data_IF_200951330372
#
_entry.id   IF_200951330372
#
_cell.length_a   1.000
_cell.length_b   1.000
_cell.length_c   1.000
_cell.angle_alpha   90.00
_cell.angle_beta   90.00
_cell.angle_gamma   90.00
#
_symmetry.space_group_name_H-M   'P 1'
#
loop_
_entity.id
_entity.type
_entity.pdbx_description
1 polymer ?
#
# COMPACT_ATOMS: atom_id res chain seq x y z
N UNK A 1 4.21 2.71 -1.79
CA UNK A 1 3.63 1.38 -0.79
C UNK A 1 1.72 1.91 -1.38
N UNK A 2 1.02 0.41 -1.18
CA UNK A 2 0.14 0.71 -1.48
C UNK A 2 -0.78 -0.65 -0.13
N UNK A 3 -1.86 0.14 0.43
CA UNK A 3 -2.66 -1.00 1.40
C UNK A 3 -3.36 -1.63 0.51
N UNK A 4 -3.76 -2.70 1.16
CA UNK A 4 -4.84 -3.74 0.29
C UNK A 4 -5.87 -3.00 -0.19
N UNK A 5 -6.64 -2.29 0.19
CA UNK A 5 -7.66 -2.05 -0.12
C UNK A 5 -7.51 -0.98 -1.29
N UNK A 6 -6.44 0.07 -1.50
CA UNK A 6 -5.92 0.33 -2.55
C UNK A 6 -5.85 -0.08 -4.17
N UNK A 7 -4.59 -1.80 -3.56
CA UNK A 7 -4.44 -2.24 -4.97
C UNK A 7 -5.79 -3.05 -5.06
N UNK A 8 -7.43 -3.11 -4.70
CA UNK A 8 -8.27 -3.71 -4.96
C UNK A 8 -8.97 -2.65 -5.21
N UNK A 9 -8.88 -1.28 -5.23
CA UNK A 9 -9.46 -0.10 -6.10
C UNK A 9 -8.91 -0.33 -7.17
N UNK A 10 -7.73 -0.32 -7.22
CA UNK A 10 -6.79 -0.11 -8.96
C UNK A 10 -7.30 -1.33 -9.43
N UNK A 11 -6.81 -2.44 -8.98
CA UNK A 11 -6.90 -3.55 -9.80
C UNK A 11 -8.01 -4.32 -10.01
N UNK A 12 -9.11 -4.18 -8.88
CA UNK A 12 -10.73 -5.01 -8.86
C UNK A 12 -11.60 -4.11 -9.10
N UNK A 13 -11.76 -2.61 -8.96
CA UNK A 13 -12.53 -2.26 -9.20
C UNK A 13 -12.75 -1.30 -10.19
N UNK A 14 -11.20 -0.81 -10.62
CA UNK A 14 -10.97 0.15 -11.60
C UNK A 14 -11.24 1.67 -11.23
N UNK A 15 -10.83 2.13 -9.95
CA UNK A 15 -11.32 2.98 -9.40
C UNK A 15 -10.85 4.31 -10.32
N UNK A 16 -11.13 5.29 -11.18
CA UNK A 16 -10.81 5.94 -11.94
C UNK A 16 -9.85 6.91 -11.06
N UNK A 17 -10.01 7.18 -9.99
CA UNK A 17 -9.52 8.03 -8.99
C UNK A 17 -7.68 7.92 -8.81
N UNK A 18 -7.77 6.13 -9.53
CA UNK A 18 -6.35 5.57 -9.16
C UNK A 18 -5.72 5.59 -10.87
N UNK A 19 -6.31 6.35 -12.30
CA UNK A 19 -5.77 6.72 -13.51
C UNK A 19 -4.68 7.39 -13.58
N UNK A 20 -4.13 8.04 -12.53
CA UNK A 20 -2.91 8.98 -12.07
C UNK A 20 -1.79 7.19 -11.75
N UNK A 21 -2.08 6.75 -11.10
CA UNK A 21 -1.17 5.39 -10.19
C UNK A 21 -0.92 4.71 -11.62
N UNK A 22 -2.10 4.40 -12.19
CA UNK A 22 -2.27 3.55 -13.74
C UNK A 22 -1.18 4.08 -14.25
N UNK A 23 -1.50 5.20 -15.12
CA UNK A 23 -0.72 5.80 -16.01
C UNK A 23 0.96 5.85 -15.50
N UNK A 24 1.06 6.47 -14.58
CA UNK A 24 2.44 6.14 -13.52
C UNK A 24 2.99 4.93 -13.54
N UNK A 25 2.71 4.06 -13.26
CA UNK A 25 3.00 2.47 -13.46
C UNK A 25 3.03 2.08 -14.78
N UNK A 26 2.37 2.55 -15.83
CA UNK A 26 3.00 2.01 -17.30
C UNK A 26 3.81 2.33 -17.49
N UNK A 27 4.19 3.74 -17.03
CA UNK A 27 5.29 4.67 -17.92
C UNK A 27 6.58 4.62 -16.73
N UNK A 28 6.38 3.75 -16.04
CA UNK A 28 7.85 3.21 -14.89
C UNK A 28 8.14 4.24 -14.49
N UNK A 29 7.03 5.33 -13.88
CA UNK A 29 7.65 6.38 -12.99
C UNK A 29 7.68 6.17 -11.84
N UNK A 30 6.65 4.80 -11.04
CA UNK A 30 7.35 5.26 -9.89
C UNK A 30 7.79 3.69 -9.47
N UNK A 31 8.29 3.22 -8.21
CA UNK A 31 8.13 1.98 -7.75
C UNK A 31 7.50 1.21 -6.81
N UNK A 32 6.47 0.39 -6.21
CA UNK A 32 5.98 -0.01 -5.65
C UNK A 32 6.88 -1.16 -5.40
N UNK A 33 6.89 -0.75 -3.76
CA UNK A 33 7.02 -1.75 -2.72
C UNK A 33 5.97 -2.31 -1.78
N UNK A 34 6.25 -3.78 -1.52
CA UNK A 34 5.05 -4.71 -0.60
C UNK A 34 6.17 -5.51 -0.01
N UNK A 35 5.48 -6.29 0.69
CA UNK A 35 6.16 -7.56 1.91
C UNK A 35 5.17 -9.22 1.89
N UNK A 36 5.92 -9.81 1.76
CA UNK A 36 5.35 -11.34 2.13
C UNK A 36 4.16 -11.14 2.74
N UNK A 37 3.73 -10.82 4.30
CA UNK A 37 2.22 -10.87 4.69
C UNK A 37 1.23 -10.10 4.10
N UNK A 38 1.43 -8.58 3.42
CA UNK A 38 0.74 -7.73 2.33
C UNK A 38 0.24 -8.96 1.38
N UNK A 39 1.06 -9.25 0.78
CA UNK A 39 0.56 -10.25 -0.70
C UNK A 39 -0.36 -11.57 -0.27
N UNK A 40 0.15 -11.90 0.86
CA UNK A 40 -0.69 -13.04 1.39
C UNK A 40 -1.74 -12.45 1.79
N UNK A 41 -1.94 -11.57 2.88
CA UNK A 41 -3.22 -11.13 2.85
C UNK A 41 -3.87 -10.22 1.52
N UNK A 42 -3.58 -10.05 0.34
CA UNK A 42 -3.99 -9.57 -0.71
C UNK A 42 -4.70 -10.74 -1.38
N UNK A 43 -3.75 -12.33 -1.21
CA UNK A 43 -4.07 -13.34 -1.69
C UNK A 43 -5.50 -13.63 -1.00
N UNK A 44 -5.43 -13.79 0.25
CA UNK A 44 -6.79 -14.07 1.06
C UNK A 44 -7.80 -13.09 0.97
N UNK A 45 -7.43 -12.30 0.48
CA UNK A 45 -8.97 -10.75 0.61
C UNK A 45 -9.31 -11.41 -0.99
N UNK A 46 -8.44 -11.73 -1.95
CA UNK A 46 -9.35 -11.85 -3.05
C UNK A 46 -9.83 -12.88 -3.40
N UNK A 47 -10.09 -13.85 -2.54
CA UNK A 47 -10.42 -15.23 -1.98
C UNK A 47 -12.26 -15.01 -1.49
N UNK A 48 -12.26 -13.56 -0.93
CA UNK A 48 -13.86 -13.52 -0.08
C UNK A 48 -14.96 -12.77 -1.16
N UNK A 49 -16.03 -14.17 -0.75
CA UNK A 49 -17.21 -14.35 -1.50
C UNK A 49 -17.94 -12.84 -1.76
N UNK A 50 -17.61 -11.78 -1.44
CA UNK A 50 -18.09 -10.17 -1.66
C UNK A 50 -17.50 -9.99 -2.94
N UNK A 51 -16.46 -10.03 -3.14
CA UNK A 51 -15.60 -9.54 -4.57
C UNK A 51 -15.85 -10.13 -5.95
N UNK A 52 -17.24 -11.59 -5.34
CA UNK A 52 -17.51 -12.23 -6.77
C UNK A 52 -16.43 -12.46 -7.68
N UNK A 53 -15.10 -12.13 -7.72
CA UNK A 53 -13.87 -12.99 -8.32
C UNK A 53 -13.89 -14.77 -8.28
N UNK A 54 -13.60 -14.85 -9.79
CA UNK A 54 -13.34 -16.42 -10.22
C UNK A 54 -11.90 -16.79 -9.63
N UNK A 55 -11.52 -17.66 -9.69
CA UNK A 55 -10.45 -18.16 -9.46
C UNK A 55 -9.38 -17.73 -10.88
N UNK A 56 -9.76 -17.43 -12.14
CA UNK A 56 -8.94 -16.84 -12.94
C UNK A 56 -8.82 -15.70 -12.78
N UNK A 57 -9.56 -14.26 -12.26
CA UNK A 57 -9.45 -13.52 -12.27
C UNK A 57 -8.62 -12.95 -10.76
N UNK A 58 -8.70 -13.55 -9.62
CA UNK A 58 -7.74 -13.88 -8.82
C UNK A 58 -6.49 -14.00 -9.11
N UNK A 59 -6.04 -14.90 -10.09
CA UNK A 59 -4.76 -14.72 -10.18
C UNK A 59 -4.05 -13.82 -11.11
N UNK A 60 -5.30 -13.38 -11.99
CA UNK A 60 -4.61 -12.18 -12.96
C UNK A 60 -4.27 -10.85 -12.26
N UNK A 61 -5.22 -11.01 -11.24
CA UNK A 61 -4.64 -9.19 -10.26
C UNK A 61 -3.39 -9.90 -9.51
N UNK A 62 -3.45 -10.78 -9.20
CA UNK A 62 -2.44 -11.17 -8.41
C UNK A 62 -0.71 -11.07 -9.40
N UNK A 63 -0.91 -11.18 -10.56
CA UNK A 63 0.04 -11.37 -11.73
C UNK A 63 0.62 -10.20 -12.04
N UNK A 64 -0.71 -9.31 -12.37
CA UNK A 64 -0.15 -8.19 -12.74
C UNK A 64 0.32 -7.20 -11.50
N UNK A 65 -0.06 -7.28 -9.87
CA UNK A 65 0.12 -6.54 -9.12
C UNK A 65 1.61 -7.23 -8.84
N UNK A 66 2.02 -8.28 -8.91
CA UNK A 66 3.50 -9.35 -8.50
C UNK A 66 4.69 -8.70 -9.80
N UNK A 67 3.82 -8.86 -10.82
CA UNK A 67 4.83 -8.28 -12.26
C UNK A 67 5.93 -7.55 -12.39
N UNK A 68 5.72 -6.28 -11.12
CA UNK A 68 6.79 -5.17 -10.70
C UNK A 68 7.09 -4.56 -9.38
N UNK A 69 6.38 -5.27 -8.64
CA UNK A 69 5.97 -5.07 -7.03
C UNK A 69 7.12 -5.60 -7.00
N UNK A 70 8.06 -4.36 -5.65
CA UNK A 70 9.07 -5.00 -5.50
C UNK A 70 8.72 -5.83 -3.38
N UNK A 71 9.08 -7.04 -3.55
CA UNK A 71 8.45 -7.57 -2.56
C UNK A 71 9.98 -7.68 -1.70
N UNK A 72 10.07 -6.77 -0.69
CA UNK A 72 11.02 -6.33 0.44
C UNK A 72 11.04 -7.27 1.77
N UNK A 73 11.79 -7.70 2.33
CA UNK A 73 11.77 -8.43 4.04
C UNK A 73 11.69 -7.81 4.40
N UNK A 74 10.65 -8.09 5.86
CA UNK A 74 11.36 -7.04 7.00
C UNK A 74 12.53 -7.48 7.64
N UNK A 75 12.80 -6.09 8.10
CA UNK A 75 14.20 -6.26 8.81
C UNK A 75 14.52 -7.04 9.76
N UNK A 76 15.96 -7.27 10.02
CA UNK A 76 16.29 -8.65 11.05
C UNK A 76 16.01 -8.11 12.32
N UNK A 77 15.11 -8.78 13.13
CA UNK A 77 14.37 -8.33 14.34
C UNK A 77 13.53 -7.49 14.25
N UNK A 78 12.93 -7.90 13.02
CA UNK A 78 11.24 -6.98 13.14
C UNK A 78 10.30 -8.11 12.54
N UNK A 79 9.37 -8.28 13.11
CA UNK A 79 8.80 -9.21 12.93
C UNK A 79 7.14 -8.75 12.91
N UNK A 80 5.92 -9.27 12.53
CA UNK A 80 4.19 -8.75 12.16
C UNK A 80 4.08 -8.52 14.08
N UNK A 81 4.39 -8.65 14.88
CA UNK A 81 4.17 -9.15 16.07
C UNK A 81 4.57 -7.99 16.86
N UNK A 82 6.10 -7.42 16.32
CA UNK A 82 6.69 -6.86 16.36
C UNK A 82 7.32 -5.53 15.72
N UNK A 83 6.59 -4.88 15.20
CA UNK A 83 7.03 -4.01 14.03
C UNK A 83 7.93 -3.29 13.59
N UNK A 84 9.26 -3.07 15.11
CA UNK A 84 10.21 -2.51 15.02
C UNK A 84 10.39 -1.16 15.07
N UNK A 85 8.91 -0.36 15.39
CA UNK A 85 8.96 1.07 14.98
C UNK A 85 9.31 1.90 16.50
N UNK A 86 9.69 3.23 15.76
CA UNK A 86 10.52 4.10 17.43
C UNK A 86 9.51 4.71 18.02
N UNK A 87 9.93 5.18 19.35
CA UNK A 87 9.23 5.34 20.37
C UNK A 87 8.20 6.36 20.33
N UNK A 88 7.33 6.53 20.61
CA UNK A 88 6.59 7.56 20.23
C UNK A 88 5.85 7.35 18.73
N UNK A 89 5.92 6.44 17.65
CA UNK A 89 5.49 6.42 16.58
C UNK A 89 3.57 5.94 16.43
N UNK A 90 2.80 6.70 15.61
CA UNK A 90 1.38 6.60 16.21
C UNK A 90 1.15 5.33 15.36
N UNK A 91 0.66 4.88 16.52
CA UNK A 91 -0.11 3.62 16.01
C UNK A 91 -2.09 3.70 15.75
N UNK A 92 -2.40 2.97 15.02
CA UNK A 92 -3.49 3.02 14.18
C UNK A 92 -4.63 2.19 15.06
N UNK A 93 -5.95 2.71 15.27
CA UNK A 93 -6.38 2.02 15.99
C UNK A 93 -7.16 0.72 15.82
N UNK A 94 -7.08 -0.02 14.41
CA UNK A 94 -6.54 -1.54 13.73
C UNK A 94 -5.59 -1.53 13.68
N UNK A 95 -4.91 -2.25 14.82
CA UNK A 95 -3.19 -3.03 14.26
C UNK A 95 -3.06 -3.61 13.58
N UNK A 96 -4.31 -3.74 12.75
CA UNK A 96 -3.92 -4.71 11.30
C UNK A 96 -3.35 -3.42 10.16
N UNK A 97 -3.28 -2.34 10.39
CA UNK A 97 -2.54 -1.10 9.44
C UNK A 97 -1.03 -0.95 9.89
N UNK A 98 -0.74 -1.39 10.65
CA UNK A 98 0.28 -0.86 11.24
C UNK A 98 1.52 -1.61 10.51
N UNK A 99 1.26 -2.51 10.01
CA UNK A 99 2.43 -3.46 9.66
C UNK A 99 3.12 -2.88 8.24
N UNK A 100 1.94 -1.84 7.96
CA UNK A 100 2.32 -1.35 6.26
C UNK A 100 3.14 -0.01 6.62
N UNK A 101 2.14 0.76 7.79
CA UNK A 101 3.38 1.83 8.36
C UNK A 101 4.46 1.42 8.56
N UNK A 102 5.12 0.46 9.26
CA UNK A 102 6.41 -0.12 9.18
C UNK A 102 7.21 -0.08 8.57
N UNK A 103 6.59 -1.12 7.36
CA UNK A 103 7.15 -1.17 5.59
C UNK A 103 7.27 0.01 5.23
N UNK A 104 6.64 1.00 5.38
CA UNK A 104 6.71 2.47 4.71
C UNK A 104 8.23 3.09 5.11
N UNK A 105 8.22 2.81 7.26
CA UNK A 105 9.18 3.15 7.55
C UNK A 105 10.52 2.52 7.37
N UNK A 106 10.84 1.38 7.66
CA UNK A 106 11.87 0.81 7.49
C UNK A 106 12.23 0.45 5.88
N UNK A 107 12.11 0.99 4.72
CA UNK A 107 12.08 0.79 3.36
C UNK A 107 12.12 2.46 2.65
N UNK A 108 11.40 3.61 3.43
CA UNK A 108 11.97 4.41 3.04
C UNK A 108 10.92 4.73 2.13
N UNK A 109 9.92 4.28 2.19
CA UNK A 109 9.21 4.39 1.27
C UNK A 109 8.62 6.35 1.21
N UNK A 110 8.32 6.34 -0.46
CA UNK A 110 8.25 7.96 -0.42
C UNK A 110 7.01 8.25 -0.16
N UNK A 111 5.78 7.24 0.18
CA UNK A 111 4.62 7.11 0.59
C UNK A 111 3.63 5.70 0.83
N UNK A 112 2.97 5.94 1.57
CA UNK A 112 1.51 5.11 1.75
C UNK A 112 0.64 5.43 1.26
N UNK A 113 -0.06 4.54 0.78
CA UNK A 113 -1.00 4.93 -0.20
C UNK A 113 -2.37 4.37 0.33
N UNK A 114 -3.20 5.20 1.41
CA UNK A 114 -4.71 4.64 1.86
C UNK A 114 -5.62 5.03 1.66
N UNK A 115 -7.25 4.80 1.72
CA UNK A 115 -8.14 5.32 1.62
C UNK A 115 -8.70 4.99 3.28
N UNK A 116 -8.15 4.55 4.33
CA UNK A 116 -8.84 3.81 5.67
C UNK A 116 -8.60 5.12 6.22
N UNK A 117 -9.70 5.61 7.14
CA UNK A 117 -9.81 6.96 7.97
C UNK A 117 -8.60 6.75 9.14
N UNK A 118 -8.48 5.80 9.75
CA UNK A 118 -7.77 5.82 10.83
C UNK A 118 -6.11 5.41 10.48
N UNK A 119 -5.94 4.83 9.02
CA UNK A 119 -4.31 5.11 8.54
C UNK A 119 -4.29 7.08 8.47
N UNK A 120 -5.21 6.94 7.44
CA UNK A 120 -5.31 8.45 7.16
C UNK A 120 -5.08 9.83 8.63
N UNK A 121 -6.02 9.51 9.03
CA UNK A 121 -5.52 10.07 10.83
C UNK A 121 -4.27 10.00 11.34
N UNK A 122 -3.58 9.22 11.25
CA UNK A 122 -2.00 8.92 11.47
C UNK A 122 -1.27 10.14 10.48
N UNK A 123 -1.74 10.71 9.39
CA UNK A 123 -0.65 11.48 8.59
C UNK A 123 0.33 12.68 9.02
N UNK A 124 -0.32 13.38 9.86
CA UNK A 124 0.17 14.46 10.53
C UNK A 124 1.57 14.06 11.85
N UNK A 125 1.11 12.75 12.32
CA UNK A 125 1.99 12.36 13.31
C UNK A 125 2.82 11.60 12.66
N UNK A 126 2.42 10.42 11.62
CA UNK A 126 3.43 9.71 10.96
C UNK A 126 4.78 10.59 10.17
N UNK A 127 4.36 11.44 9.48
CA UNK A 127 5.36 13.04 9.07
C UNK A 127 6.22 13.11 9.94
N UNK A 128 6.30 12.95 11.20
CA UNK A 128 7.52 13.51 11.96
C UNK A 128 8.59 12.41 12.20
N UNK A 129 8.32 10.96 11.89
CA UNK A 129 8.86 9.93 11.46
C UNK A 129 9.44 9.74 10.60
N UNK A 130 9.08 10.64 9.31
CA UNK A 130 9.42 10.41 7.51
C UNK A 130 8.84 9.51 7.24
N UNK A 131 7.81 9.24 7.63
CA UNK A 131 6.48 8.56 6.62
C UNK A 131 5.29 9.26 6.59
N UNK A 132 5.28 9.42 4.98
CA UNK A 132 4.42 10.68 4.30
C UNK A 132 3.41 9.33 4.06
N UNK A 133 1.92 9.61 4.79
CA UNK A 133 0.71 9.13 4.04
C UNK A 133 -0.59 9.75 3.38
N UNK A 134 -0.83 9.08 1.99
CA UNK A 134 -1.46 10.27 1.19
C UNK A 134 -2.57 8.96 1.01
N UNK A 135 -4.01 9.51 0.31
CA UNK A 135 -5.02 9.46 0.12
C UNK A 135 -4.82 9.51 -1.21
N UNK A 136 -5.96 8.51 -2.32
CA UNK A 136 -5.76 8.46 -3.67
C UNK A 136 -5.70 10.09 -4.39
N UNK A 137 -6.54 10.78 -3.78
CA UNK A 137 -6.37 11.70 -4.49
C UNK A 137 -5.08 12.48 -4.39
N UNK A 138 -4.58 13.00 -3.54
CA UNK A 138 -3.43 13.68 -2.96
C UNK A 138 -2.34 12.43 -3.47
N UNK A 139 -1.91 10.78 -3.96
CA UNK A 139 -1.25 10.61 -4.45
C UNK A 139 -1.65 11.07 -6.26
N UNK A 140 -2.78 11.55 -6.53
CA UNK A 140 -3.13 11.76 -8.09
C UNK A 140 -2.10 13.33 -8.27
N UNK A 141 -2.74 14.29 -7.18
CA UNK A 141 -2.12 15.23 -6.98
C UNK A 141 -0.27 15.37 -7.58
N UNK A 142 -0.12 14.14 -6.74
CA UNK A 142 1.85 14.10 -6.81
C UNK A 142 2.41 13.39 -7.91
N UNK A 143 1.86 12.42 -8.56
CA UNK A 143 1.99 11.86 -9.36
C UNK A 143 1.83 12.83 -11.22
N UNK A 144 1.11 14.01 -11.04
CA UNK A 144 0.75 15.10 -11.92
C UNK A 144 1.64 16.28 -12.12
N UNK A 145 2.14 16.51 -10.47
CA UNK A 145 2.98 17.75 -10.80
C UNK A 145 4.87 17.09 -11.21
N UNK A 146 4.60 15.77 -10.68
CA UNK A 146 5.73 15.12 -11.00
C UNK A 146 6.33 14.87 -12.19
N UNK A 147 5.86 15.96 -13.50
CA UNK A 147 5.04 15.46 -14.57
C UNK A 147 6.66 16.63 -15.58
N UNK A 148 6.71 17.46 -14.57
CA UNK A 148 8.08 18.75 -14.92
C UNK A 148 9.40 18.66 -15.11
#
# INVERSE_FOLDING_TARGET
MLDTNIVLDWLVFEDARLSELQRAWDEQRLELITHVPALEELRRVLTYPQFKLSEGEQRVVLEIYGSRVRVTPLPDGVTMERLGMPTGFPRCKDCDDDHFLALAYHHHADAIVSKDRAVLDLAKRARKFGVTVLSPLQLAARLSEAKV
#
